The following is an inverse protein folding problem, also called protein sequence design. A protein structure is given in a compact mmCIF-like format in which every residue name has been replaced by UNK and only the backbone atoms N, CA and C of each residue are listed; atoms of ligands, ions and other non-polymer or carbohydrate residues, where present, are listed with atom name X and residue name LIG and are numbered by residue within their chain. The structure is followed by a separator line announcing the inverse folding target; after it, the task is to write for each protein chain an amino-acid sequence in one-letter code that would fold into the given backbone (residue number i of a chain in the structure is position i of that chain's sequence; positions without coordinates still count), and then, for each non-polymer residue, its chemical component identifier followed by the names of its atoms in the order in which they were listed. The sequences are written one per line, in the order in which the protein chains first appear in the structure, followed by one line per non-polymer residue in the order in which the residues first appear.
data_IF_118033835025
#
_entry.id   IF_118033835025
#
_cell.length_a   1.000
_cell.length_b   1.000
_cell.length_c   1.000
_cell.angle_alpha   90.00
_cell.angle_beta   90.00
_cell.angle_gamma   90.00
#
_symmetry.space_group_name_H-M   'P 1'
#
loop_
_entity.id
_entity.type
_entity.pdbx_description
1 polymer ?
#
# COMPACT_ATOMS: atom_id res chain seq x y z
N UNK A 1 3.49 2.89 5.79
CA UNK A 1 4.27 1.98 6.40
C UNK A 1 4.01 0.43 5.86
N UNK A 2 3.65 -0.14 4.98
CA UNK A 2 3.18 -1.06 4.07
C UNK A 2 4.74 -1.47 3.48
N UNK A 3 5.11 -0.55 3.40
CA UNK A 3 6.13 -0.36 1.68
C UNK A 3 7.63 -0.60 3.03
N UNK A 4 7.74 -0.30 3.83
CA UNK A 4 8.71 -0.39 5.09
C UNK A 4 8.78 -1.79 5.57
N UNK A 5 7.41 -2.54 5.99
CA UNK A 5 6.88 -4.04 6.08
C UNK A 5 7.73 -4.53 4.93
N UNK A 6 7.43 -4.74 3.42
CA UNK A 6 7.88 -5.60 2.79
C UNK A 6 9.00 -5.40 2.56
N UNK A 7 9.87 -4.29 2.37
CA UNK A 7 11.13 -4.45 2.56
C UNK A 7 11.80 -5.36 3.41
N UNK A 8 11.37 -4.93 4.86
CA UNK A 8 12.06 -5.70 5.59
C UNK A 8 12.06 -7.28 5.66
N UNK A 9 10.35 -7.35 5.33
CA UNK A 9 9.94 -8.95 4.70
C UNK A 9 10.79 -9.74 4.06
N UNK A 10 11.20 -8.94 3.14
CA UNK A 10 11.97 -8.83 1.77
C UNK A 10 14.00 -9.57 2.41
N UNK A 11 14.29 -8.43 2.84
CA UNK A 11 15.42 -8.74 4.10
C UNK A 11 15.74 -10.12 4.78
N UNK A 12 14.30 -10.03 5.34
CA UNK A 12 14.46 -11.86 5.91
C UNK A 12 13.98 -12.64 5.44
N UNK A 13 13.61 -12.86 4.13
CA UNK A 13 13.38 -14.13 3.22
C UNK A 13 12.14 -14.40 3.52
N UNK A 14 11.36 -13.54 4.25
CA UNK A 14 9.46 -13.98 4.72
C UNK A 14 8.58 -13.49 3.07
N UNK A 15 7.80 -14.37 3.40
CA UNK A 15 6.86 -13.79 2.05
C UNK A 15 6.21 -12.39 2.42
N UNK A 16 5.48 -12.20 1.22
CA UNK A 16 4.84 -10.68 1.69
C UNK A 16 3.64 -10.67 0.68
N UNK A 17 2.86 -10.97 1.17
CA UNK A 17 1.20 -11.03 0.49
C UNK A 17 0.66 -10.24 0.77
N UNK A 18 -0.39 -9.71 -0.40
CA UNK A 18 -1.04 -8.50 -0.23
C UNK A 18 -2.69 -9.13 -0.13
N UNK A 19 -3.41 -8.77 0.54
CA UNK A 19 -5.13 -9.32 0.34
C UNK A 19 -6.07 -8.21 -0.29
N UNK A 20 -6.66 -8.09 -1.00
CA UNK A 20 -7.61 -6.99 -1.56
C UNK A 20 -8.51 -7.80 -2.73
N UNK A 21 -10.00 -7.29 -2.53
CA UNK A 21 -10.73 -7.89 -3.43
C UNK A 21 -10.15 -7.10 -5.54
N UNK A 22 -10.71 -7.65 -5.91
CA UNK A 22 -10.68 -7.71 -7.38
C UNK A 22 -10.85 -6.38 -7.89
N UNK A 23 -12.21 -5.64 -7.23
CA UNK A 23 -12.67 -4.20 -7.28
C UNK A 23 -11.75 -3.05 -7.09
N UNK A 24 -10.35 -3.15 -6.34
CA UNK A 24 -9.17 -2.69 -5.71
C UNK A 24 -8.47 -2.47 -7.15
N UNK A 25 -7.94 -3.48 -7.55
CA UNK A 25 -7.59 -3.27 -8.76
C UNK A 25 -8.05 -2.14 -9.69
N UNK A 26 -6.58 -1.39 -10.02
CA UNK A 26 -6.96 -0.10 -10.94
C UNK A 26 -6.22 -0.33 -12.37
N UNK A 27 -7.04 -0.75 -13.43
CA UNK A 27 -6.00 -0.85 -14.67
C UNK A 27 -5.70 0.39 -15.57
N UNK A 28 -6.13 1.52 -15.15
CA UNK A 28 -5.66 2.96 -15.31
C UNK A 28 -4.42 3.35 -14.47
N UNK A 29 -4.19 2.80 -13.86
CA UNK A 29 -2.72 3.37 -12.89
C UNK A 29 -1.72 2.37 -13.51
N UNK A 30 -1.15 2.84 -14.29
CA UNK A 30 0.01 2.19 -15.03
C UNK A 30 0.98 1.49 -14.01
N UNK A 31 1.29 2.32 -12.97
CA UNK A 31 2.54 2.55 -11.96
C UNK A 31 2.56 2.65 -10.62
N UNK A 32 2.97 2.70 -9.92
CA UNK A 32 2.83 3.34 -8.26
C UNK A 32 3.17 4.70 -8.22
N UNK A 33 3.83 5.08 -9.28
CA UNK A 33 4.23 6.76 -9.18
C UNK A 33 2.74 7.36 -9.57
N UNK A 34 1.43 6.95 -10.50
CA UNK A 34 0.46 6.86 -10.93
C UNK A 34 -0.26 7.54 -9.73
N UNK A 35 0.03 6.76 -8.60
CA UNK A 35 -1.14 6.76 -7.35
C UNK A 35 -1.04 8.03 -6.30
N UNK A 36 -2.16 9.08 -6.56
CA UNK A 36 -2.24 10.20 -5.77
C UNK A 36 -2.20 9.84 -3.93
N UNK A 37 -0.77 9.95 -3.09
CA UNK A 37 -0.75 10.07 -1.68
C UNK A 37 -1.69 11.17 -1.28
N UNK A 38 -2.73 10.23 -0.44
CA UNK A 38 -3.56 11.56 0.59
C UNK A 38 -2.49 11.97 1.91
N UNK A 39 -2.41 13.20 1.91
CA UNK A 39 -2.06 13.73 2.91
C UNK A 39 -3.34 14.65 3.84
N UNK A 40 -2.89 13.79 4.82
CA UNK A 40 -3.96 13.78 6.22
C UNK A 40 -3.28 15.37 7.23
N UNK A 41 -4.70 15.80 8.03
CA UNK A 41 -4.36 17.22 8.76
C UNK A 41 -3.21 16.57 9.61
N UNK A 42 -2.35 17.70 10.31
CA UNK A 42 -1.44 17.33 10.85
C UNK A 42 -1.84 16.80 12.48
N UNK A 43 -3.06 17.67 12.71
CA UNK A 43 -3.79 17.45 14.18
C UNK A 43 -4.14 15.77 14.83
N UNK A 44 -4.06 14.99 13.50
CA UNK A 44 -4.10 13.71 13.53
C UNK A 44 -2.54 13.06 14.50
N UNK A 45 -1.78 13.79 13.82
CA UNK A 45 -0.57 12.86 14.64
C UNK A 45 0.15 13.85 15.71
N UNK A 46 -0.85 14.87 15.96
CA UNK A 46 0.31 15.70 17.15
C UNK A 46 -0.77 15.97 17.96
N UNK A 47 -2.40 15.86 17.84
CA UNK A 47 -3.84 15.73 19.27
C UNK A 47 -4.54 15.11 19.30
N UNK A 48 -4.87 14.11 17.96
CA UNK A 48 -6.06 12.92 17.55
C UNK A 48 -5.55 12.18 18.65
N UNK A 49 -6.70 11.96 19.85
CA UNK A 49 -6.55 10.68 20.41
C UNK A 49 -5.35 10.40 21.94
N UNK A 50 -4.45 11.39 21.78
CA UNK A 50 -3.98 11.99 22.97
C UNK A 50 -4.65 12.98 24.53
N UNK A 51 -3.98 12.52 25.71
CA UNK A 51 -4.80 13.15 26.72
C UNK A 51 -4.58 14.73 26.64
N UNK A 52 -3.46 15.21 25.88
CA UNK A 52 -3.10 16.12 25.45
C UNK A 52 -1.90 16.56 24.29
N UNK A 53 -1.57 17.59 23.51
CA UNK A 53 -0.72 17.44 22.51
C UNK A 53 0.29 17.02 22.73
N UNK A 54 0.95 16.13 21.78
CA UNK A 54 2.11 15.33 22.16
C UNK A 54 3.44 15.76 21.41
N UNK A 55 3.16 17.50 20.75
CA UNK A 55 4.53 18.01 19.94
C UNK A 55 4.13 19.82 20.44
N UNK A 56 4.99 20.50 20.07
CA UNK A 56 4.28 21.79 19.95
C UNK A 56 3.96 22.19 19.02
N UNK A 57 2.86 23.44 19.12
CA UNK A 57 1.85 24.16 18.34
C UNK A 57 2.74 24.31 16.96
N UNK A 58 4.04 24.54 16.72
CA UNK A 58 4.90 25.60 15.40
C UNK A 58 5.32 24.11 15.23
N UNK A 59 5.29 22.77 15.29
CA UNK A 59 6.02 21.45 14.97
C UNK A 59 5.20 21.12 13.46
N UNK A 60 6.22 21.45 12.77
CA UNK A 60 5.75 21.30 10.83
C UNK A 60 5.53 19.19 11.13
N UNK A 61 4.32 18.97 10.45
CA UNK A 61 4.52 17.33 10.17
C UNK A 61 4.37 17.22 9.27
N UNK A 62 4.66 16.01 8.22
CA UNK A 62 4.25 15.20 7.24
C UNK A 62 3.35 14.34 7.66
N UNK A 63 2.55 13.73 6.76
CA UNK A 63 1.33 12.83 7.46
C UNK A 63 1.00 12.42 6.14
N UNK A 64 1.61 11.53 5.61
CA UNK A 64 0.99 10.87 4.09
C UNK A 64 0.38 9.71 4.65
N UNK A 65 -1.11 9.68 3.92
CA UNK A 65 -2.13 8.73 4.90
C UNK A 65 -1.66 6.92 4.50
N UNK A 66 -0.68 6.70 3.41
CA UNK A 66 -0.66 5.95 2.17
C UNK A 66 0.82 6.01 2.13
N UNK A 67 1.64 4.73 1.66
CA UNK A 67 2.70 4.46 0.89
C UNK A 67 2.44 3.64 -0.21
N UNK A 68 3.75 3.52 -1.23
CA UNK A 68 3.50 2.43 -2.24
C UNK A 68 4.48 1.15 -2.37
N UNK A 69 3.90 0.45 -2.45
CA UNK A 69 5.01 -0.44 -2.16
C UNK A 69 5.06 -1.13 -3.70
N UNK A 70 6.48 -1.34 -3.60
CA UNK A 70 7.08 -1.84 -5.15
C UNK A 70 6.52 -3.23 -5.67
N UNK A 71 6.46 -3.95 -6.61
CA UNK A 71 5.81 -5.38 -6.90
C UNK A 71 6.80 -6.55 -6.71
N UNK A 72 8.12 -5.93 -6.72
CA UNK A 72 9.21 -6.82 -6.65
C UNK A 72 9.56 -7.36 -4.97
N UNK A 73 8.61 -6.42 -4.10
CA UNK A 73 9.10 -6.45 -2.31
C UNK A 73 7.81 -8.03 -2.42
N UNK A 74 6.60 -8.36 -3.43
CA UNK A 74 5.16 -9.10 -2.88
C UNK A 74 5.73 -10.31 -3.23
N UNK A 75 5.31 -11.49 -2.58
CA UNK A 75 5.28 -12.73 -3.44
C UNK A 75 3.51 -13.25 -4.08
N UNK A 76 2.87 -12.64 -4.15
CA UNK A 76 1.41 -12.57 -4.47
C UNK A 76 0.54 -11.63 -3.84
N UNK A 77 -0.71 -11.52 -4.70
CA UNK A 77 -1.83 -10.38 -4.47
C UNK A 77 -2.53 -11.56 -4.60
N UNK A 78 -3.89 -11.77 -3.45
CA UNK A 78 -4.94 -12.50 -3.23
C UNK A 78 -6.11 -11.88 -3.32
N UNK A 79 -6.42 -12.29 -4.47
CA UNK A 79 -7.73 -11.72 -4.55
C UNK A 79 -9.02 -12.87 -4.40
N UNK A 80 -10.44 -12.55 -4.44
CA UNK A 80 -11.83 -12.93 -4.77
C UNK A 80 -11.79 -13.79 -5.94
N UNK A 81 -10.98 -13.21 -7.62
CA UNK A 81 -10.67 -13.79 -8.81
C UNK A 81 -9.32 -15.22 -8.65
N UNK A 82 -8.73 -15.36 -7.49
CA UNK A 82 -7.57 -15.60 -7.52
C UNK A 82 -6.36 -15.68 -6.86
N UNK A 83 -5.27 -16.30 -7.23
CA UNK A 83 -4.06 -15.85 -6.06
C UNK A 83 -2.90 -15.24 -7.57
N UNK A 84 -2.40 -13.85 -7.56
CA UNK A 84 -1.44 -13.39 -8.82
C UNK A 84 -0.54 -13.40 -8.01
N UNK A 85 0.44 -13.69 -9.35
CA UNK A 85 1.61 -14.07 -8.58
C UNK A 85 2.86 -13.24 -9.91
N UNK A 86 4.35 -12.57 -9.85
CA UNK A 86 4.63 -12.28 -10.99
C UNK A 86 5.34 -13.17 -12.14
N UNK A 87 5.32 -12.35 -13.22
CA UNK A 87 4.86 -11.45 -13.99
C UNK A 87 3.26 -10.83 -13.39
N UNK A 88 3.18 -9.81 -12.83
CA UNK A 88 2.08 -9.64 -12.74
C UNK A 88 1.27 -9.32 -13.73
N UNK A 89 1.57 -7.92 -14.65
CA UNK A 89 1.32 -8.02 -16.07
C UNK A 89 0.03 -9.03 -16.25
N UNK A 90 0.85 -10.53 -16.61
CA UNK A 90 -0.05 -11.61 -17.11
C UNK A 90 -0.89 -12.41 -16.17
N UNK A 91 -0.41 -12.13 -14.79
CA UNK A 91 -1.44 -12.80 -13.76
C UNK A 91 -2.53 -12.15 -14.40
N UNK A 92 -2.97 -10.25 -13.83
CA UNK A 92 -4.17 -9.94 -13.96
C UNK A 92 -4.70 -9.59 -15.41
N UNK A 93 -3.91 -9.87 -16.30
CA UNK A 93 -5.14 -10.18 -17.79
C UNK A 93 -5.82 -11.37 -17.50
N UNK A 94 -4.86 -12.75 -16.88
CA UNK A 94 -6.24 -13.95 -16.57
C UNK A 94 -7.32 -13.93 -15.77
N UNK A 95 -7.31 -12.84 -14.59
CA UNK A 95 -8.42 -12.45 -14.08
C UNK A 95 -9.71 -11.45 -14.58
N UNK A 96 -9.21 -10.80 -15.61
CA UNK A 96 -9.82 -9.73 -16.19
C UNK A 96 -10.84 -10.06 -17.19
N UNK A 97 -10.43 -11.59 -17.74
CA UNK A 97 -11.29 -12.19 -18.69
C UNK A 97 -12.42 -13.27 -18.37
N UNK A 98 -12.72 -13.18 -16.70
CA UNK A 98 -13.83 -13.92 -15.80
C UNK A 98 -14.70 -12.97 -15.92
N UNK A 99 -15.24 -11.47 -16.77
CA UNK A 99 -15.78 -11.10 -16.45
C UNK A 99 -16.96 -11.61 -17.75
#
# INVERSE_FOLDING_TARGET
GTSGVAILAKYYGIPFYVLGPYSTIDYKCKTGDDIVIEEREQSEIKEMWYKKPMALPETKCYNPAFDVTDNSLITAIITDRGILRAPYRESLERIKDND
#
